data_IF_709864548472
#
_entry.id   IF_709864548472
#
_cell.length_a   1.000
_cell.length_b   1.000
_cell.length_c   1.000
_cell.angle_alpha   90.00
_cell.angle_beta   90.00
_cell.angle_gamma   90.00
#
_symmetry.space_group_name_H-M   'P 1'
#
loop_
_entity.id
_entity.type
_entity.pdbx_description
1 polymer ?
#
# COMPACT_ATOMS: atom_id res chain seq x y z
N UNK A 1 13.04 1.76 13.61
CA UNK A 1 12.30 1.06 13.04
C UNK A 1 10.94 0.85 13.22
N UNK A 2 10.56 0.94 11.70
CA UNK A 2 8.78 1.26 11.88
C UNK A 2 8.07 0.63 10.94
N UNK A 3 7.20 0.02 11.14
CA UNK A 3 6.22 -0.35 9.27
C UNK A 3 5.62 0.44 9.06
N UNK A 4 4.94 0.74 7.97
CA UNK A 4 4.29 1.66 7.06
C UNK A 4 3.47 0.45 6.46
N UNK A 5 2.09 0.83 6.79
CA UNK A 5 1.16 0.31 5.57
C UNK A 5 0.74 1.09 4.66
N UNK A 6 0.29 0.93 3.43
CA UNK A 6 -0.10 1.67 2.46
C UNK A 6 -1.24 0.64 1.80
N UNK A 7 -2.38 1.70 1.27
CA UNK A 7 -3.24 1.31 0.52
C UNK A 7 -2.98 2.05 -0.80
N UNK A 8 -2.88 1.14 -1.93
CA UNK A 8 -2.10 1.71 -3.14
C UNK A 8 -2.81 1.64 -4.49
N UNK A 9 -3.22 2.92 -5.35
CA UNK A 9 -3.92 2.36 -6.52
C UNK A 9 -2.55 2.36 -7.66
N UNK A 10 -2.98 1.06 -7.63
CA UNK A 10 -2.05 0.54 -9.22
C UNK A 10 -3.41 1.03 -10.64
N UNK A 11 -2.71 1.54 -11.45
CA UNK A 11 -3.23 1.42 -12.86
C UNK A 11 -2.11 0.41 -13.85
N UNK A 12 -3.39 -0.66 -14.23
CA UNK A 12 -2.64 -1.93 -15.05
C UNK A 12 -1.64 -1.52 -16.30
N UNK A 13 -1.95 -0.54 -16.59
CA UNK A 13 -0.61 0.00 -18.25
C UNK A 13 0.52 1.25 -17.31
N UNK A 14 0.58 1.20 -16.71
CA UNK A 14 1.07 2.02 -15.52
C UNK A 14 1.95 2.17 -14.43
N UNK A 15 3.26 2.64 -14.04
CA UNK A 15 4.17 3.17 -12.63
C UNK A 15 3.70 3.33 -11.87
N UNK A 16 2.25 4.60 -12.40
CA UNK A 16 1.78 5.26 -11.64
C UNK A 16 0.90 4.60 -10.44
N UNK A 17 1.72 4.59 -8.97
CA UNK A 17 1.60 4.06 -7.87
C UNK A 17 1.14 5.15 -6.98
N UNK A 18 0.06 5.72 -6.54
CA UNK A 18 -0.33 6.66 -5.73
C UNK A 18 -0.93 5.96 -4.15
N UNK A 19 -0.24 6.06 -3.36
CA UNK A 19 -1.02 6.23 -1.62
C UNK A 19 -2.45 6.73 -1.60
N UNK A 20 -3.49 5.80 -1.53
CA UNK A 20 -4.77 6.49 -0.87
C UNK A 20 -4.92 6.63 0.52
N UNK A 21 -4.34 5.83 0.82
CA UNK A 21 -3.95 5.87 2.97
C UNK A 21 -2.72 5.48 2.98
N UNK A 22 -2.19 6.04 3.92
CA UNK A 22 -1.05 5.38 4.77
C UNK A 22 -0.84 5.26 6.32
N UNK A 23 -0.47 4.63 7.02
CA UNK A 23 0.00 4.61 8.32
C UNK A 23 1.06 3.96 9.05
N UNK A 24 1.51 4.53 10.22
CA UNK A 24 3.11 4.06 10.64
C UNK A 24 2.36 3.13 11.93
N UNK A 25 3.23 1.67 12.35
CA UNK A 25 3.25 1.21 13.47
C UNK A 25 4.44 0.47 13.85
N UNK A 26 4.26 0.15 15.06
CA UNK A 26 5.51 -0.46 15.82
C UNK A 26 5.40 -1.66 15.48
N UNK A 27 5.09 -2.65 15.01
CA UNK A 27 5.04 -3.98 14.21
C UNK A 27 3.93 -4.00 13.00
N UNK A 28 4.60 -5.16 12.11
CA UNK A 28 4.34 -5.81 11.16
C UNK A 28 2.85 -6.41 11.28
N UNK A 29 2.35 -7.02 12.61
CA UNK A 29 1.25 -7.37 12.28
C UNK A 29 0.48 -6.50 13.11
N UNK A 30 0.60 -5.73 13.54
CA UNK A 30 -0.28 -4.01 13.83
C UNK A 30 -0.69 -3.20 11.96
N UNK A 31 0.67 -3.21 11.37
CA UNK A 31 0.73 -2.68 10.41
C UNK A 31 -0.42 -3.88 9.19
N UNK A 32 -0.52 -4.98 9.30
CA UNK A 32 -1.09 -6.06 8.23
C UNK A 32 -2.64 -5.89 8.93
N UNK A 33 -2.58 -5.68 10.29
CA UNK A 33 -3.95 -5.53 10.48
C UNK A 33 -4.92 -4.27 10.02
N UNK A 34 -4.22 -2.96 10.22
CA UNK A 34 -4.35 -2.07 9.23
C UNK A 34 -4.79 -2.15 8.25
N UNK A 35 -3.88 -2.76 7.06
CA UNK A 35 -4.62 -3.25 5.89
C UNK A 35 -5.67 -3.90 5.77
N UNK A 36 -5.75 -4.98 6.75
CA UNK A 36 -7.19 -5.93 7.03
C UNK A 36 -8.67 -5.36 7.09
N UNK A 37 -8.42 -4.43 8.10
CA UNK A 37 -9.60 -3.27 8.31
C UNK A 37 -9.75 -2.14 7.17
N UNK A 38 -8.98 -1.53 6.65
CA UNK A 38 -8.75 -0.29 5.85
C UNK A 38 -9.05 -0.73 4.33
N UNK A 39 -8.54 -1.94 3.81
CA UNK A 39 -8.60 -2.30 2.38
C UNK A 39 -10.11 -2.90 1.75
N UNK A 40 -10.49 -3.48 2.56
CA UNK A 40 -11.78 -3.32 2.28
C UNK A 40 -12.91 -2.40 1.58
N UNK A 41 -13.18 -1.38 2.62
CA UNK A 41 -13.79 -0.13 2.41
C UNK A 41 -12.73 1.33 1.80
N UNK A 42 -11.73 0.76 1.12
CA UNK A 42 -10.88 1.66 0.79
C UNK A 42 -11.57 1.81 -0.47
N UNK A 43 -11.68 3.36 -1.15
CA UNK A 43 -12.23 4.11 -2.29
C UNK A 43 -11.16 4.81 -3.08
N UNK A 44 -11.56 4.28 -4.82
CA UNK A 44 -10.91 5.01 -5.73
C UNK A 44 -10.81 6.57 -5.51
N UNK A 45 -9.86 7.33 -5.81
CA UNK A 45 -9.84 8.96 -6.21
C UNK A 45 -10.68 9.12 -7.18
N UNK A 46 -11.66 10.41 -6.83
CA UNK A 46 -12.14 10.50 -8.21
C UNK A 46 -12.11 10.82 -9.63
N UNK A 47 -10.65 11.19 -9.42
CA UNK A 47 -9.89 11.53 -10.55
C UNK A 47 -10.11 9.71 -11.59
N UNK A 48 -9.99 8.95 -10.60
CA UNK A 48 -10.12 7.66 -11.45
C UNK A 48 -11.39 7.43 -12.17
N UNK A 49 -12.60 7.70 -11.72
CA UNK A 49 -13.88 8.32 -12.33
C UNK A 49 -13.76 8.67 -13.93
N UNK A 50 -13.06 9.91 -13.89
CA UNK A 50 -12.84 10.99 -15.02
C UNK A 50 -11.57 10.51 -16.18
N UNK A 51 -10.81 9.32 -15.89
CA UNK A 51 -9.68 8.61 -16.63
C UNK A 51 -10.74 8.47 -18.42
N UNK A 52 -10.21 8.65 -19.45
CA UNK A 52 -10.87 8.34 -20.75
C UNK A 52 -10.55 6.82 -20.41
N UNK A 53 -11.18 6.11 -20.52
CA UNK A 53 -11.32 4.56 -20.44
C UNK A 53 -10.53 4.27 -21.36
N UNK A 54 -9.46 3.82 -21.18
CA UNK A 54 -8.18 3.18 -21.82
C UNK A 54 -8.40 1.32 -21.56
N UNK A 55 -7.97 0.51 -22.08
CA UNK A 55 -7.62 -0.84 -21.93
C UNK A 55 -7.34 -1.58 -20.43
N UNK A 56 -6.67 -0.80 -19.79
CA UNK A 56 -5.92 -1.02 -18.33
C UNK A 56 -6.68 -0.68 -17.22
N UNK A 57 -7.25 -1.52 -16.17
CA UNK A 57 -8.18 -1.29 -15.22
C UNK A 57 -7.14 -0.39 -13.97
N UNK A 58 -7.88 -0.02 -13.21
CA UNK A 58 -7.37 0.15 -12.21
C UNK A 58 -7.81 -0.86 -11.00
N UNK A 59 -7.12 -0.60 -9.76
CA UNK A 59 -7.09 -1.93 -8.81
C UNK A 59 -6.67 -1.22 -7.46
N UNK A 60 -7.14 -1.56 -6.47
CA UNK A 60 -6.43 -1.18 -5.32
C UNK A 60 -5.78 -2.68 -4.46
N UNK A 61 -4.96 -2.36 -3.77
CA UNK A 61 -3.91 -3.28 -2.92
C UNK A 61 -3.14 -2.63 -1.82
N UNK A 62 -3.24 -3.72 -0.89
CA UNK A 62 -2.31 -2.95 0.27
C UNK A 62 -0.90 -3.25 0.48
N UNK A 63 -0.12 -2.34 0.37
CA UNK A 63 1.87 -2.86 0.84
C UNK A 63 2.09 -2.31 2.66
N UNK A 64 2.60 -3.83 2.89
CA UNK A 64 3.46 -3.32 4.36
C UNK A 64 4.78 -3.26 3.87
N UNK A 65 5.74 -2.51 4.52
CA UNK A 65 7.39 -1.99 4.42
C UNK A 65 7.59 -1.80 5.76
N UNK A 66 9.24 -2.24 5.87
CA UNK A 66 9.61 -1.96 7.23
C UNK A 66 11.00 -1.17 6.67
N UNK A 67 10.91 0.18 7.50
CA UNK A 67 12.07 1.12 7.73
C UNK A 67 12.54 1.60 8.93
N UNK A 68 13.55 2.94 8.58
CA UNK A 68 13.95 3.99 9.54
C UNK A 68 14.32 5.00 9.08
N UNK A 69 13.81 5.55 10.24
CA UNK A 69 14.78 7.86 9.86
C UNK A 69 15.60 7.68 9.36
N UNK A 70 16.55 8.11 8.93
CA UNK A 70 18.04 8.65 8.36
C UNK A 70 18.24 10.13 8.99
N UNK A 71 16.94 10.58 9.49
CA UNK A 71 17.13 12.03 9.77
C UNK A 71 16.24 12.32 11.05
N UNK A 72 15.77 13.86 10.85
CA UNK A 72 15.03 14.50 11.85
C UNK A 72 13.51 14.68 10.86
N UNK A 73 13.79 14.39 10.02
CA UNK A 73 12.25 14.71 9.31
C UNK A 73 11.20 13.51 8.78
N UNK A 74 10.12 13.54 8.50
CA UNK A 74 9.69 12.58 8.22
C UNK A 74 9.95 12.31 6.70
N UNK A 75 10.63 12.84 5.49
CA UNK A 75 10.68 12.63 4.29
C UNK A 75 12.41 12.22 4.59
N UNK A 76 13.01 11.81 5.62
CA UNK A 76 14.28 11.31 5.99
C UNK A 76 13.86 9.49 6.08
N UNK A 77 12.53 9.09 5.78
CA UNK A 77 12.20 7.69 6.12
C UNK A 77 12.83 7.02 4.77
N UNK A 78 13.39 6.15 5.05
CA UNK A 78 14.25 4.87 4.28
C UNK A 78 13.68 3.20 4.90
N UNK A 79 13.76 2.75 3.51
CA UNK A 79 13.26 1.20 3.19
C UNK A 79 14.30 0.69 3.78
N UNK A 80 14.04 -0.40 4.76
CA UNK A 80 15.15 -1.50 5.09
C UNK A 80 14.96 -2.47 4.12
N UNK A 81 15.98 -2.73 3.24
CA UNK A 81 15.99 -3.54 2.08
C UNK A 81 16.23 -4.79 2.48
N UNK A 82 16.59 -5.05 3.90
CA UNK A 82 16.81 -6.42 4.44
C UNK A 82 15.61 -6.98 4.92
N UNK A 83 14.68 -6.77 4.55
CA UNK A 83 13.19 -6.51 5.63
C UNK A 83 12.66 -7.31 4.37
N UNK A 84 11.68 -8.52 4.81
CA UNK A 84 11.05 -9.08 3.67
C UNK A 84 9.40 -7.44 3.79
N UNK A 85 8.94 -6.92 2.85
CA UNK A 85 7.45 -6.50 2.46
C UNK A 85 6.82 -7.41 1.67
N UNK A 86 5.50 -6.68 2.21
CA UNK A 86 4.41 -7.50 2.05
C UNK A 86 3.23 -7.04 0.96
N UNK A 87 2.70 -7.53 0.13
CA UNK A 87 1.66 -6.94 -1.01
C UNK A 87 0.27 -7.73 -0.18
N UNK A 88 -0.85 -7.06 -0.15
CA UNK A 88 -2.31 -7.62 -0.06
C UNK A 88 -3.30 -7.10 -1.06
N UNK A 89 -3.73 -7.95 -1.96
CA UNK A 89 -4.98 -8.42 -2.56
C UNK A 89 -6.16 -8.31 -2.07
N UNK A 90 -7.17 -7.51 -2.49
CA UNK A 90 -8.48 -7.89 -2.30
C UNK A 90 -9.32 -9.12 -3.54
N UNK A 91 -9.32 -9.79 -2.96
CA UNK A 91 -9.84 -11.33 -4.20
C UNK A 91 -11.34 -12.17 -3.34
N UNK A 92 -12.29 -11.43 -3.69
CA UNK A 92 -13.78 -11.67 -3.25
C UNK A 92 -13.90 -11.51 -1.95
N UNK A 93 -13.43 -10.30 -1.28
CA UNK A 93 -13.68 -10.21 -0.10
C UNK A 93 -12.71 -10.65 0.76
N UNK A 94 -11.12 -11.08 0.01
CA UNK A 94 -10.77 -12.08 1.03
C UNK A 94 -9.80 -11.26 0.93
N UNK A 95 -8.38 -11.31 1.60
CA UNK A 95 -7.26 -10.80 1.80
C UNK A 95 -6.29 -11.70 1.71
N UNK A 96 -5.45 -11.52 0.37
CA UNK A 96 -4.62 -12.31 -0.31
C UNK A 96 -3.21 -12.00 -0.25
N UNK A 97 -2.57 -12.30 0.87
CA UNK A 97 -1.65 -11.62 1.21
C UNK A 97 -0.50 -12.66 0.47
N UNK A 98 1.25 -11.74 -0.13
CA UNK A 98 2.10 -12.23 -0.89
C UNK A 98 3.22 -11.49 -0.46
N UNK A 99 4.64 -11.94 -0.54
CA UNK A 99 5.49 -11.59 -0.16
C UNK A 99 5.79 -10.32 -1.31
N UNK A 100 6.33 -9.05 -1.20
CA UNK A 100 6.69 -7.77 -2.02
C UNK A 100 7.98 -8.44 -3.00
N UNK A 101 8.16 -8.02 -3.91
CA UNK A 101 9.17 -8.53 -4.96
C UNK A 101 10.69 -7.95 -4.56
#
# INVERSE_FOLDING_TARGET
MTWRSAILLGIGDDDTVEAVAESEHDSEQAARAWVEEHLPDASFPEWVARRQHGTAGAFLFGQVQRGYYSGENDDDWELDHDASGWDADLVDGVIRWRAAA
#
